data_IF_341624783130
#
_entry.id   IF_341624783130
#
_cell.length_a   1.000
_cell.length_b   1.000
_cell.length_c   1.000
_cell.angle_alpha   90.00
_cell.angle_beta   90.00
_cell.angle_gamma   90.00
#
_symmetry.space_group_name_H-M   'P 1'
#
loop_
_entity.id
_entity.type
_entity.pdbx_description
1 polymer ?
#
# COMPACT_ATOMS: atom_id res chain seq x y z
N UNK A 1 11.52 18.58 -18.43
CA UNK A 1 11.67 19.04 -17.08
C UNK A 1 11.65 17.98 -16.05
N UNK A 2 11.72 18.21 -14.92
CA UNK A 2 12.06 17.01 -14.07
C UNK A 2 10.29 16.88 -13.10
N UNK A 3 9.60 17.26 -13.57
CA UNK A 3 8.49 16.89 -12.94
C UNK A 3 7.77 15.46 -12.51
N UNK A 4 8.28 14.53 -13.36
CA UNK A 4 8.08 13.35 -12.22
C UNK A 4 9.06 13.28 -11.47
N UNK A 5 9.77 13.81 -11.48
CA UNK A 5 11.02 13.20 -10.47
C UNK A 5 10.35 14.26 -9.18
N UNK A 6 9.67 15.02 -9.46
CA UNK A 6 9.15 15.62 -8.28
C UNK A 6 7.84 15.71 -7.95
N UNK A 7 8.09 14.51 -8.00
CA UNK A 7 6.22 14.26 -7.44
C UNK A 7 6.32 13.45 -6.41
N UNK A 8 5.30 14.28 -5.29
CA UNK A 8 5.34 13.77 -4.56
C UNK A 8 5.40 12.34 -4.01
N UNK A 9 5.94 11.45 -2.67
CA UNK A 9 6.02 10.16 -2.68
C UNK A 9 4.42 9.40 -2.73
N UNK A 10 3.39 10.26 -2.00
CA UNK A 10 1.90 10.06 -2.06
C UNK A 10 1.59 9.47 -3.77
N UNK A 11 1.82 10.12 -4.73
CA UNK A 11 1.28 10.21 -5.44
C UNK A 11 1.63 8.61 -6.10
N UNK A 12 3.02 8.61 -6.50
CA UNK A 12 3.57 7.55 -6.96
C UNK A 12 3.02 6.17 -6.34
N UNK A 13 2.87 6.60 -4.93
CA UNK A 13 1.59 5.28 -3.97
C UNK A 13 0.77 5.04 -4.50
N UNK A 14 -0.45 6.34 -4.53
CA UNK A 14 -1.35 6.00 -5.48
C UNK A 14 -1.59 5.08 -6.29
N UNK A 15 -0.68 5.71 -7.44
CA UNK A 15 -0.66 5.36 -8.76
C UNK A 15 -0.60 3.64 -9.01
N UNK A 16 0.19 2.96 -7.91
CA UNK A 16 0.98 1.43 -7.55
C UNK A 16 -0.33 1.08 -7.21
N UNK A 17 -0.98 1.93 -6.54
CA UNK A 17 -2.58 0.77 -5.70
C UNK A 17 -3.76 0.51 -6.62
N UNK A 18 -3.56 1.76 -7.31
CA UNK A 18 -4.97 1.76 -8.37
C UNK A 18 -4.99 -0.03 -9.35
N UNK A 19 -3.93 -0.64 -9.87
CA UNK A 19 -4.29 -1.59 -9.96
C UNK A 19 -4.99 -2.89 -9.32
N UNK A 20 -4.49 -2.81 -7.90
CA UNK A 20 -5.20 -3.21 -7.09
C UNK A 20 -6.57 -3.11 -6.66
N UNK A 21 -6.70 -1.77 -6.82
CA UNK A 21 -8.18 -1.21 -6.45
C UNK A 21 -9.69 -1.52 -7.46
N UNK A 22 -8.83 -1.75 -8.76
CA UNK A 22 -9.61 -2.10 -10.13
C UNK A 22 -9.76 -3.62 -9.83
N UNK A 23 -8.66 -4.20 -9.52
CA UNK A 23 -8.72 -5.82 -9.17
C UNK A 23 -10.03 -6.22 -8.09
N UNK A 24 -10.12 -5.54 -7.19
CA UNK A 24 -11.09 -5.44 -5.91
C UNK A 24 -12.59 -5.04 -6.46
N UNK A 25 -12.57 -4.10 -7.35
CA UNK A 25 -13.94 -3.04 -7.58
C UNK A 25 -14.29 -4.65 -8.67
N UNK A 26 -13.42 -5.70 -9.32
CA UNK A 26 -14.45 -6.12 -9.66
C UNK A 26 -14.18 -7.70 -9.33
N UNK A 27 -14.38 -7.52 -7.73
CA UNK A 27 -13.80 -9.17 -7.33
C UNK A 27 -15.39 -9.59 -6.92
N UNK A 28 -15.95 -9.14 -6.75
CA UNK A 28 -17.51 -9.27 -6.25
C UNK A 28 -17.80 -8.89 -4.86
N UNK A 29 -16.65 -8.30 -4.43
CA UNK A 29 -17.07 -7.55 -2.88
C UNK A 29 -17.77 -6.60 -2.42
N UNK A 30 -18.14 -6.64 -1.50
CA UNK A 30 -19.15 -5.69 -1.57
C UNK A 30 -18.08 -4.44 -0.88
N UNK A 31 -19.14 -3.40 -1.47
CA UNK A 31 -18.54 -1.98 -1.45
C UNK A 31 -18.16 -1.66 -0.08
N UNK A 32 -18.56 -2.28 1.39
CA UNK A 32 -18.03 -1.81 2.42
C UNK A 32 -17.06 -2.57 2.75
N UNK A 33 -16.49 -3.93 2.29
CA UNK A 33 -15.61 -4.31 2.38
C UNK A 33 -14.14 -3.51 1.22
N UNK A 34 -14.41 -3.30 -0.01
CA UNK A 34 -13.73 -2.28 -0.21
C UNK A 34 -13.48 -1.46 0.16
N UNK A 35 -14.54 -0.92 0.44
CA UNK A 35 -14.28 0.86 1.18
C UNK A 35 -12.40 0.30 2.43
N UNK A 36 -13.01 -0.41 3.22
CA UNK A 36 -12.47 -0.81 4.22
C UNK A 36 -11.05 -1.16 3.68
N UNK A 37 -10.94 -1.97 2.50
CA UNK A 37 -9.44 -2.07 1.62
C UNK A 37 -8.15 -0.71 1.57
N UNK A 38 -9.53 -0.06 1.05
CA UNK A 38 -9.03 1.58 0.20
C UNK A 38 -8.22 1.98 1.78
N UNK A 39 -9.44 2.30 2.86
CA UNK A 39 -8.91 3.14 3.91
C UNK A 39 -7.06 2.29 4.58
N UNK A 40 -7.30 0.98 4.41
CA UNK A 40 -6.06 0.48 4.89
C UNK A 40 -5.06 0.37 3.48
N UNK A 41 -5.26 0.84 2.60
CA UNK A 41 -4.32 1.57 1.96
C UNK A 41 -3.63 3.01 1.82
N UNK A 42 -4.61 3.20 2.36
CA UNK A 42 -4.24 5.09 2.47
C UNK A 42 -3.01 4.53 4.27
N UNK A 43 -3.24 3.93 5.18
CA UNK A 43 -2.65 3.44 6.16
C UNK A 43 -1.01 2.88 5.85
N UNK A 44 -1.47 2.00 5.03
CA UNK A 44 -0.15 1.51 4.08
C UNK A 44 1.26 2.63 3.54
N UNK A 45 0.13 3.66 2.59
CA UNK A 45 0.39 5.01 2.09
C UNK A 45 1.37 5.85 3.14
N UNK A 46 0.82 5.76 4.32
CA UNK A 46 1.26 7.01 5.57
C UNK A 46 2.51 6.27 6.06
N UNK A 47 2.60 4.82 6.21
CA UNK A 47 3.38 4.16 6.95
C UNK A 47 4.84 4.61 6.31
N UNK A 48 4.46 4.35 4.43
CA UNK A 48 5.61 4.02 3.56
C UNK A 48 6.32 5.51 3.44
N UNK A 49 5.23 7.09 3.72
CA UNK A 49 5.48 8.09 3.49
C UNK A 49 6.05 8.27 4.77
N UNK A 50 6.21 8.43 6.13
CA UNK A 50 6.45 8.43 7.38
C UNK A 50 8.29 7.74 7.18
N UNK A 51 8.51 6.37 6.75
CA UNK A 51 9.70 5.87 6.20
C UNK A 51 10.62 6.68 5.24
N UNK A 52 10.35 7.06 4.66
CA UNK A 52 10.68 8.49 3.61
C UNK A 52 11.15 9.65 3.93
N UNK A 53 10.32 10.07 4.96
CA UNK A 53 10.70 11.02 5.65
C UNK A 53 11.97 10.98 6.48
N UNK A 54 11.87 10.05 7.33
CA UNK A 54 12.80 9.49 8.52
C UNK A 54 14.15 8.51 7.65
N UNK A 55 14.10 8.76 6.74
CA UNK A 55 15.27 7.67 5.88
C UNK A 55 15.38 8.47 4.34
N UNK A 56 15.86 9.70 3.98
CA UNK A 56 15.73 10.47 2.78
C UNK A 56 16.47 9.90 1.80
N UNK A 57 16.95 8.86 1.68
CA UNK A 57 17.48 7.87 0.58
C UNK A 57 16.41 7.00 -0.08
N UNK A 58 15.06 6.59 1.02
CA UNK A 58 14.60 5.82 0.26
C UNK A 58 13.85 6.88 -0.85
N UNK A 59 14.05 7.87 -0.99
CA UNK A 59 12.94 8.83 -2.24
C UNK A 59 13.09 8.63 -3.75
N UNK A 60 14.61 7.83 -3.54
CA UNK A 60 15.00 7.34 -5.14
C UNK A 60 14.43 5.79 -5.44
N UNK A 61 14.12 5.14 -3.98
CA UNK A 61 13.69 3.70 -4.35
C UNK A 61 12.45 3.55 -5.07
N UNK A 62 11.99 3.03 -5.97
CA UNK A 62 10.75 3.01 -7.04
C UNK A 62 9.46 3.01 -5.72
N UNK A 63 8.60 3.49 -5.74
CA UNK A 63 7.20 3.12 -5.34
C UNK A 63 6.92 1.84 -4.93
N UNK A 64 6.52 0.92 -6.15
CA UNK A 64 6.50 -0.23 -6.15
C UNK A 64 7.78 -1.02 -5.10
N UNK A 65 8.81 -0.94 -5.16
CA UNK A 65 9.71 -1.72 -4.52
C UNK A 65 9.63 -0.66 -3.10
N UNK A 66 9.31 0.22 -2.41
CA UNK A 66 8.55 0.68 -1.19
C UNK A 66 7.93 0.03 -0.57
N UNK A 67 6.97 -0.16 -1.53
CA UNK A 67 5.65 -0.92 -1.29
C UNK A 67 6.12 -2.49 -0.95
N UNK A 68 6.36 -3.16 -1.77
CA UNK A 68 7.22 -4.62 -1.34
C UNK A 68 8.05 -4.81 -0.58
N UNK A 69 9.16 -3.74 -0.53
CA UNK A 69 9.55 -3.85 1.44
C UNK A 69 8.93 -4.02 2.52
N UNK A 70 7.65 -3.21 2.77
CA UNK A 70 7.33 -3.71 3.73
C UNK A 70 5.78 -4.61 4.26
N UNK A 71 5.34 -5.14 2.80
CA UNK A 71 4.32 -6.01 2.73
C UNK A 71 4.87 -7.16 2.69
N UNK A 72 4.10 -8.50 3.32
CA UNK A 72 4.26 -9.57 3.29
C UNK A 72 3.24 -10.24 3.22
N UNK A 73 3.15 -11.72 3.31
CA UNK A 73 2.69 -12.71 2.76
C UNK A 73 1.64 -13.18 4.33
N UNK A 74 2.48 -12.64 5.11
CA UNK A 74 1.65 -12.63 6.68
C UNK A 74 0.89 -11.39 6.93
N UNK A 75 1.27 -9.93 6.09
CA UNK A 75 0.44 -8.92 6.34
C UNK A 75 1.21 -7.77 5.85
N UNK A 76 1.34 -6.68 6.71
CA UNK A 76 2.55 -5.45 6.90
C UNK A 76 3.05 -4.65 7.97
N UNK A 77 3.43 -3.29 7.92
CA UNK A 77 3.80 -3.62 9.11
C UNK A 77 3.07 -2.50 10.37
N UNK A 78 3.73 -2.62 11.34
CA UNK A 78 2.52 -2.45 12.58
C UNK A 78 1.98 -1.13 12.39
N UNK A 79 1.20 -0.55 12.61
CA UNK A 79 0.64 0.43 12.63
C UNK A 79 0.39 1.47 13.88
N UNK A 80 1.27 2.73 13.58
CA UNK A 80 1.45 3.74 14.50
C UNK A 80 0.15 4.22 15.02
N UNK A 81 -0.08 3.85 16.28
CA UNK A 81 -1.30 4.41 17.23
C UNK A 81 -2.76 3.76 16.33
N UNK A 82 -2.47 2.25 16.11
CA UNK A 82 -3.46 1.66 15.68
C UNK A 82 -3.92 0.54 16.94
N UNK A 83 -4.99 0.03 16.66
CA UNK A 83 -5.73 -0.81 17.83
C UNK A 83 -5.25 -2.53 16.79
N UNK A 84 -5.50 -3.52 17.96
CA UNK A 84 -5.32 -4.93 17.70
C UNK A 84 -6.27 -5.41 16.42
N UNK A 85 -7.54 -4.82 16.41
CA UNK A 85 -8.66 -4.75 15.83
C UNK A 85 -7.68 -4.31 13.94
N UNK A 86 -7.54 -2.69 14.16
CA UNK A 86 -7.32 -2.13 13.25
C UNK A 86 -5.86 -3.08 12.34
N UNK A 87 -5.14 -3.42 13.27
CA UNK A 87 -3.47 -3.75 13.22
C UNK A 87 -4.11 -5.03 12.42
N UNK A 88 -5.24 -6.05 12.73
CA UNK A 88 -5.39 -7.05 12.09
C UNK A 88 -6.22 -6.94 10.62
N UNK A 89 -6.71 -5.80 10.50
CA UNK A 89 -7.51 -5.45 9.35
C UNK A 89 -6.93 -5.45 8.45
N UNK A 90 -5.69 -4.69 8.80
CA UNK A 90 -4.54 -4.20 7.67
C UNK A 90 -3.76 -4.88 7.05
N UNK A 91 -3.50 -6.08 8.09
CA UNK A 91 -2.39 -6.76 7.75
C UNK A 91 -3.29 -7.78 6.38
N UNK A 92 -5.07 -8.03 6.85
CA UNK A 92 -5.93 -8.30 5.90
C UNK A 92 -5.89 -8.40 3.97
N UNK A 93 -5.71 -6.62 4.30
CA UNK A 93 -5.23 -5.97 3.42
C UNK A 93 -4.16 -6.24 2.51
N UNK A 94 -2.60 -6.32 3.69
CA UNK A 94 -1.86 -5.93 2.83
C UNK A 94 -1.38 -7.92 2.22
N UNK A 95 -2.23 -8.56 2.84
CA UNK A 95 -2.24 -10.06 2.37
C UNK A 95 -2.15 -10.05 0.91
N UNK A 96 -3.91 -9.67 1.04
CA UNK A 96 -4.64 -9.38 -0.65
C UNK A 96 -3.47 -8.60 -1.46
N UNK A 97 -3.06 -7.68 -1.07
CA UNK A 97 -2.14 -6.83 -2.09
C UNK A 97 -0.95 -7.64 -2.12
N UNK A 98 -0.30 -8.20 -1.45
CA UNK A 98 0.96 -8.85 -1.49
C UNK A 98 0.86 -10.12 -2.84
N UNK A 99 -0.68 -10.67 -2.51
CA UNK A 99 -0.64 -12.09 -3.25
C UNK A 99 -1.20 -11.65 -4.74
N UNK A 100 -1.93 -10.35 -4.84
CA UNK A 100 -2.56 -9.27 -5.77
C UNK A 100 -0.91 -8.88 -6.77
N UNK A 101 0.13 -8.64 -6.13
CA UNK A 101 1.34 -8.37 -6.80
C UNK A 101 2.11 -9.56 -7.40
N UNK A 102 2.37 -10.69 -6.25
CA UNK A 102 3.27 -11.95 -6.67
C UNK A 102 2.31 -12.71 -7.89
N UNK A 103 1.17 -12.63 -8.37
CA UNK A 103 0.54 -13.01 -9.33
C UNK A 103 0.13 -12.38 -10.78
N UNK A 104 0.60 -11.17 -10.29
CA UNK A 104 0.96 -10.27 -11.57
C UNK A 104 2.28 -10.29 -12.31
N UNK A 105 3.37 -10.72 -11.15
CA UNK A 105 4.72 -10.96 -11.79
C UNK A 105 4.42 -12.73 -12.78
N UNK A 106 3.65 -12.86 -12.85
CA UNK A 106 3.78 -14.41 -13.57
C UNK A 106 3.23 -13.99 -15.10
#
# INVERSE_FOLDING_TARGET
MGEERDLPPGRKLVACFLPFLMHLATSGLSKRTIQRHVDNLWILGGEIIRDVNEEPPLRKVPAEQLIRNVIYEDGGPLIHNGWEDEQRSFDSTCRKFHRFLTQSER
#
